data_IF_633169229654
#
_entry.id   IF_633169229654
#
_cell.length_a   1.000
_cell.length_b   1.000
_cell.length_c   1.000
_cell.angle_alpha   90.00
_cell.angle_beta   90.00
_cell.angle_gamma   90.00
#
_symmetry.space_group_name_H-M   'P 1'
#
loop_
_entity.id
_entity.type
_entity.pdbx_description
1 polymer ?
#
# COMPACT_ATOMS: atom_id res chain seq x y z
N UNK A 1 -2.52 3.89 25.33
CA UNK A 1 -3.79 4.58 24.70
C UNK A 1 -3.40 5.25 23.36
N UNK A 2 -3.73 5.31 22.22
CA UNK A 2 -3.87 6.34 20.90
C UNK A 2 -4.03 7.59 21.46
N UNK A 3 -2.45 8.40 21.47
CA UNK A 3 -2.24 9.75 21.36
C UNK A 3 -3.13 10.60 20.19
N UNK A 4 -4.52 11.15 19.86
CA UNK A 4 -4.68 11.88 18.53
C UNK A 4 -4.15 13.14 18.74
N UNK A 5 -3.06 13.37 17.40
CA UNK A 5 -2.62 14.94 17.48
C UNK A 5 -2.94 14.84 15.63
N UNK A 6 -4.11 15.81 15.96
CA UNK A 6 -4.29 16.44 14.62
C UNK A 6 -3.60 18.20 14.41
N UNK A 7 -2.61 17.54 13.94
CA UNK A 7 -1.84 18.69 12.88
C UNK A 7 -1.05 18.72 11.33
N UNK A 8 -1.51 19.19 10.08
CA UNK A 8 -1.36 18.96 9.33
C UNK A 8 -0.03 20.26 8.53
N UNK A 9 0.68 19.49 8.28
CA UNK A 9 2.21 19.92 7.53
C UNK A 9 2.96 19.34 7.31
N UNK A 10 3.99 19.75 6.59
CA UNK A 10 5.39 18.83 6.57
C UNK A 10 6.03 18.43 7.03
N UNK A 11 6.03 19.74 8.01
CA UNK A 11 6.75 19.91 9.55
C UNK A 11 6.36 19.28 10.40
N UNK A 12 5.13 18.90 10.99
CA UNK A 12 4.19 18.09 12.20
C UNK A 12 5.36 17.63 12.52
N UNK A 13 5.76 17.78 14.00
CA UNK A 13 6.55 17.21 15.23
C UNK A 13 5.49 16.58 15.90
N UNK A 14 5.43 15.37 16.70
CA UNK A 14 5.08 14.75 17.54
C UNK A 14 5.87 14.14 18.80
N UNK A 15 5.10 14.59 20.18
CA UNK A 15 5.95 13.48 20.88
C UNK A 15 5.80 12.31 21.64
N UNK A 16 5.85 11.05 21.33
CA UNK A 16 5.52 10.14 21.32
C UNK A 16 5.71 10.01 22.95
N UNK A 17 6.62 10.38 23.73
CA UNK A 17 6.82 9.99 25.29
C UNK A 17 7.76 10.96 25.68
N UNK A 18 7.01 11.33 26.99
CA UNK A 18 7.65 12.35 27.85
C UNK A 18 7.68 11.70 29.02
N UNK A 19 9.63 11.68 29.71
CA UNK A 19 10.36 11.09 30.96
C UNK A 19 10.11 9.75 30.58
N UNK A 20 10.07 8.82 29.39
CA UNK A 20 10.48 7.03 29.32
C UNK A 20 11.57 7.42 29.78
N UNK A 21 12.26 6.04 30.40
CA UNK A 21 13.01 5.54 30.76
C UNK A 21 13.27 4.27 29.87
N UNK A 22 14.74 3.93 29.07
CA UNK A 22 15.21 2.79 28.33
C UNK A 22 16.38 2.60 29.31
N UNK A 23 15.78 1.01 29.96
CA UNK A 23 17.53 0.58 30.73
C UNK A 23 18.29 0.45 29.80
N UNK A 24 19.53 0.21 29.90
CA UNK A 24 20.87 -0.13 29.27
C UNK A 24 20.21 -1.51 28.22
N UNK A 25 20.04 -1.90 27.46
CA UNK A 25 20.32 -3.23 26.60
C UNK A 25 18.67 -3.28 26.06
N UNK A 26 17.88 -2.81 27.09
CA UNK A 26 16.25 -2.95 26.74
C UNK A 26 16.00 -1.91 25.69
N UNK A 27 14.64 -2.42 24.78
CA UNK A 27 14.01 -2.26 24.07
C UNK A 27 12.70 -1.08 24.54
N UNK A 28 12.06 -0.44 23.29
CA UNK A 28 11.11 0.39 23.48
C UNK A 28 10.30 0.34 21.97
N UNK A 29 9.41 -0.14 21.96
CA UNK A 29 8.83 -0.22 20.10
C UNK A 29 7.23 0.79 20.34
N UNK A 30 7.22 1.19 19.59
CA UNK A 30 6.15 2.45 19.05
C UNK A 30 4.94 2.00 17.97
N UNK A 31 4.25 2.10 17.74
CA UNK A 31 3.07 1.87 16.61
C UNK A 31 2.18 3.24 16.23
N UNK A 32 3.48 3.96 14.95
CA UNK A 32 2.26 5.12 14.57
C UNK A 32 1.51 5.39 13.84
N UNK A 33 0.23 4.85 13.52
CA UNK A 33 -0.63 5.05 11.79
C UNK A 33 -0.65 6.25 11.81
N UNK A 34 -0.33 6.81 10.55
CA UNK A 34 -0.30 8.06 9.95
C UNK A 34 -1.79 8.42 9.06
N UNK A 35 -2.45 9.10 8.75
CA UNK A 35 -3.28 9.00 7.33
C UNK A 35 -3.08 9.58 6.38
N UNK A 36 -2.66 9.54 5.46
CA UNK A 36 -1.64 10.44 4.35
C UNK A 36 -3.08 10.97 3.49
N UNK A 37 -2.75 12.19 3.36
CA UNK A 37 -3.83 12.70 2.15
C UNK A 37 -2.87 13.17 0.62
N UNK A 38 -3.10 12.98 -0.35
CA UNK A 38 -2.21 13.28 -1.08
C UNK A 38 -3.24 14.61 -2.07
N UNK A 39 -2.34 15.89 -1.61
CA UNK A 39 -3.51 17.09 -2.55
C UNK A 39 -2.21 17.97 -3.57
N UNK A 40 -2.73 16.88 -4.88
CA UNK A 40 -2.45 17.22 -6.15
C UNK A 40 -2.72 19.10 -6.54
N UNK A 41 -3.68 19.58 -5.81
CA UNK A 41 -4.01 20.93 -6.19
C UNK A 41 -2.93 21.68 -5.19
N UNK A 42 -2.19 21.03 -4.55
CA UNK A 42 -1.10 22.22 -3.75
C UNK A 42 -0.36 22.60 -4.40
N UNK A 43 0.29 23.89 -3.81
CA UNK A 43 0.99 24.83 -4.62
C UNK A 43 2.89 24.50 -4.39
N UNK A 44 3.20 23.68 -5.50
CA UNK A 44 4.99 23.53 -5.64
C UNK A 44 4.31 21.62 -5.65
N UNK A 45 3.26 21.30 -5.50
CA UNK A 45 3.10 19.62 -5.76
C UNK A 45 3.93 19.25 -7.06
N UNK A 46 4.64 18.20 -6.96
CA UNK A 46 5.12 17.09 -8.07
C UNK A 46 5.06 16.19 -8.07
N UNK A 47 5.08 15.11 -8.11
CA UNK A 47 5.24 13.48 -8.64
C UNK A 47 6.55 13.35 -7.86
N UNK A 48 7.40 13.94 -8.67
CA UNK A 48 8.86 13.60 -7.83
C UNK A 48 9.01 13.75 -5.81
N UNK A 49 7.98 14.84 -5.57
CA UNK A 49 7.71 14.87 -4.43
C UNK A 49 7.34 13.32 -3.40
N UNK A 50 6.57 12.49 -4.09
CA UNK A 50 6.44 11.39 -3.92
C UNK A 50 7.38 9.80 -3.78
N UNK A 51 8.56 10.46 -4.07
CA UNK A 51 9.70 9.66 -4.05
C UNK A 51 10.69 10.04 -3.19
N UNK A 52 11.36 8.62 -2.83
CA UNK A 52 12.32 9.19 -1.13
C UNK A 52 13.48 9.43 -1.97
N UNK A 53 14.02 10.58 -1.88
CA UNK A 53 15.50 11.06 -2.12
C UNK A 53 16.77 11.08 -1.14
N UNK A 54 17.73 10.92 -1.32
CA UNK A 54 18.89 10.94 -0.36
C UNK A 54 19.88 11.77 -0.76
N UNK A 55 20.23 12.42 -0.12
CA UNK A 55 21.70 13.51 -0.09
C UNK A 55 22.92 13.15 1.03
N UNK A 56 24.05 13.04 0.73
CA UNK A 56 25.06 12.87 1.46
C UNK A 56 24.69 12.11 2.61
N UNK A 57 24.62 10.41 1.59
CA UNK A 57 23.78 9.47 2.98
C UNK A 57 22.53 9.75 3.68
N UNK A 58 21.97 11.00 3.81
CA UNK A 58 20.83 11.27 4.41
C UNK A 58 19.48 12.05 4.05
N UNK A 59 17.96 11.12 4.43
CA UNK A 59 17.11 11.10 3.54
C UNK A 59 16.78 12.35 3.42
N UNK A 60 16.25 12.98 2.54
CA UNK A 60 15.77 14.42 2.26
C UNK A 60 14.13 14.45 3.05
N UNK A 61 13.83 15.41 4.05
CA UNK A 61 12.79 15.34 4.47
C UNK A 61 11.77 16.50 3.25
N UNK A 62 10.60 15.57 3.35
CA UNK A 62 9.41 16.50 2.37
C UNK A 62 9.20 15.38 0.95
N UNK A 63 10.12 14.18 1.38
CA UNK A 63 10.08 13.13 0.16
C UNK A 63 9.91 12.25 0.75
N UNK A 64 8.54 11.65 -0.39
CA UNK A 64 8.08 10.28 0.16
C UNK A 64 7.24 10.62 1.46
N UNK A 65 7.18 9.52 1.90
CA UNK A 65 6.79 9.39 3.53
C UNK A 65 7.91 9.17 4.02
N UNK A 66 8.68 10.44 4.63
CA UNK A 66 9.66 10.44 5.44
C UNK A 66 9.08 10.49 6.83
N UNK A 67 10.00 9.67 7.41
CA UNK A 67 10.10 9.62 8.99
C UNK A 67 11.17 10.27 9.52
N UNK A 68 11.41 11.07 10.55
CA UNK A 68 12.51 11.22 11.42
C UNK A 68 11.97 10.88 13.01
N UNK A 69 13.03 10.50 13.84
CA UNK A 69 13.11 10.37 15.29
C UNK A 69 14.45 10.77 15.64
N UNK A 70 13.84 12.13 16.71
CA UNK A 70 14.94 12.78 17.32
C UNK A 70 14.87 12.33 18.59
N UNK A 71 16.65 12.35 19.50
CA UNK A 71 16.51 12.00 21.22
C UNK A 71 17.14 13.02 21.58
N UNK A 72 17.11 13.03 22.21
CA UNK A 72 18.12 14.39 23.12
C UNK A 72 19.80 13.37 23.55
N UNK A 73 19.59 12.32 23.77
CA UNK A 73 20.96 11.81 23.54
C UNK A 73 21.07 11.12 22.37
N UNK A 74 20.62 11.53 21.18
CA UNK A 74 21.15 10.53 20.05
C UNK A 74 22.81 11.38 19.46
N UNK A 75 23.90 11.22 19.81
CA UNK A 75 24.62 11.71 19.41
C UNK A 75 25.66 10.44 18.40
N UNK A 76 25.62 9.77 18.30
CA UNK A 76 26.54 9.06 17.70
C UNK A 76 26.50 9.47 16.21
N UNK A 77 26.19 10.15 15.57
CA UNK A 77 26.22 11.16 14.27
C UNK A 77 26.04 9.71 12.98
N UNK A 78 24.85 8.54 13.10
CA UNK A 78 24.34 7.72 11.97
C UNK A 78 22.85 8.33 11.81
N UNK A 79 22.96 8.17 10.35
CA UNK A 79 21.75 8.18 9.73
C UNK A 79 20.86 7.00 9.99
N UNK A 80 20.55 6.51 11.12
CA UNK A 80 19.59 4.93 11.68
C UNK A 80 18.31 5.75 11.98
N UNK A 81 18.27 7.18 12.29
CA UNK A 81 16.84 7.37 12.93
C UNK A 81 15.85 7.76 11.54
N UNK A 82 16.44 7.98 10.57
CA UNK A 82 15.34 8.47 9.83
C UNK A 82 14.95 6.88 8.61
N UNK A 83 13.30 6.97 8.20
CA UNK A 83 13.33 6.30 7.24
C UNK A 83 12.08 7.03 6.33
N UNK A 84 12.21 5.94 4.96
CA UNK A 84 11.53 6.96 3.83
C UNK A 84 10.71 5.67 3.02
N UNK A 85 9.42 5.84 2.85
CA UNK A 85 8.53 5.10 2.23
C UNK A 85 8.81 5.91 0.68
N UNK A 86 8.86 5.41 -0.66
CA UNK A 86 7.79 6.02 -1.71
C UNK A 86 6.38 5.89 -1.28
N UNK A 87 5.23 7.44 -2.01
CA UNK A 87 3.76 7.50 -1.50
C UNK A 87 3.34 7.13 -3.16
N UNK A 88 4.21 7.03 -4.41
CA UNK A 88 3.44 6.93 -5.28
C UNK A 88 2.84 5.98 -5.81
N UNK A 89 1.59 6.23 -6.46
CA UNK A 89 0.85 5.45 -7.27
C UNK A 89 1.50 4.28 -8.01
N UNK A 90 1.35 2.76 -7.82
CA UNK A 90 2.17 1.99 -8.24
C UNK A 90 0.78 1.06 -8.81
N UNK A 91 1.40 -0.07 -10.43
CA UNK A 91 0.23 -1.26 -10.60
C UNK A 91 0.83 -2.34 -9.63
N UNK A 92 -0.08 -3.39 -9.19
CA UNK A 92 -0.18 -4.78 -8.53
C UNK A 92 -0.41 -5.42 -9.28
N UNK A 93 0.18 -6.86 -9.25
CA UNK A 93 -0.06 -8.12 -9.46
C UNK A 93 -1.30 -8.60 -8.80
N UNK A 94 -2.23 -9.11 -9.73
CA UNK A 94 -3.30 -10.31 -9.04
C UNK A 94 -3.43 -11.66 -9.94
N UNK A 95 -3.04 -12.39 -9.17
CA UNK A 95 -3.61 -13.64 -9.61
C UNK A 95 -4.44 -14.36 -9.25
N UNK A 96 -5.45 -15.02 -10.03
CA UNK A 96 -6.50 -16.05 -9.91
C UNK A 96 -6.28 -16.96 -9.12
N UNK A 97 -6.54 -17.65 -8.11
CA UNK A 97 -6.54 -19.15 -7.90
C UNK A 97 -7.87 -19.73 -7.52
N UNK A 98 -8.02 -21.06 -7.96
CA UNK A 98 -9.21 -21.46 -7.75
C UNK A 98 -9.28 -22.15 -6.57
N UNK A 99 -10.31 -22.81 -5.43
CA UNK A 99 -10.32 -23.82 -4.61
C UNK A 99 -11.26 -24.78 -5.15
N UNK A 100 -11.59 -24.76 -5.55
CA UNK A 100 -12.81 -26.06 -6.43
C UNK A 100 -12.93 -25.68 -8.19
N UNK A 101 -12.97 -26.67 -8.49
CA UNK A 101 -13.10 -26.57 -10.00
C UNK A 101 -14.03 -27.33 -10.57
N UNK A 102 -15.15 -26.61 -11.08
CA UNK A 102 -15.97 -27.30 -11.98
C UNK A 102 -15.33 -27.75 -12.93
N UNK A 103 -15.89 -28.69 -14.19
CA UNK A 103 -15.51 -28.93 -15.46
C UNK A 103 -14.78 -30.12 -15.54
N UNK A 104 -13.62 -29.91 -16.96
CA UNK A 104 -12.83 -30.55 -16.97
C UNK A 104 -11.38 -30.40 -16.89
N UNK A 105 -10.39 -30.77 -16.27
CA UNK A 105 -9.37 -31.12 -15.63
C UNK A 105 -8.49 -30.92 -17.21
N UNK A 106 -7.56 -30.03 -16.74
CA UNK A 106 -6.37 -30.09 -17.59
C UNK A 106 -5.66 -31.69 -17.61
N UNK A 107 -4.71 -32.03 -18.46
CA UNK A 107 -3.80 -32.92 -18.37
C UNK A 107 -2.41 -33.00 -17.17
N UNK A 108 -2.44 -32.28 -16.01
CA UNK A 108 -1.66 -31.88 -15.13
C UNK A 108 -2.84 -31.99 -14.20
N UNK A 109 -4.13 -32.43 -14.13
CA UNK A 109 -5.13 -32.33 -12.83
C UNK A 109 -5.63 -30.71 -12.52
N UNK A 110 -5.42 -29.93 -13.12
CA UNK A 110 -5.40 -28.25 -12.57
C UNK A 110 -6.79 -27.69 -13.54
N UNK A 111 -7.43 -27.13 -13.49
CA UNK A 111 -8.55 -25.91 -13.80
C UNK A 111 -8.02 -24.76 -14.72
N UNK A 112 -8.69 -24.97 -16.32
CA UNK A 112 -8.34 -23.06 -16.58
C UNK A 112 -8.59 -22.41 -16.30
N UNK A 113 -7.61 -21.46 -15.30
CA UNK A 113 -8.07 -20.09 -14.85
C UNK A 113 -8.26 -18.98 -15.99
N UNK A 114 -8.14 -19.24 -16.83
CA UNK A 114 -7.95 -17.98 -17.75
C UNK A 114 -9.88 -18.02 -18.37
N UNK A 115 -9.95 -16.01 -18.59
CA UNK A 115 -11.38 -15.87 -19.08
C UNK A 115 -11.40 -14.97 -18.03
N UNK A 116 -11.38 -15.52 -16.45
CA UNK A 116 -11.72 -14.51 -15.74
C UNK A 116 -11.68 -12.93 -15.73
N UNK A 117 -12.29 -12.12 -15.84
CA UNK A 117 -12.24 -10.46 -15.40
C UNK A 117 -12.52 -9.77 -14.13
N UNK A 118 -12.31 -9.11 -13.47
CA UNK A 118 -12.11 -8.03 -12.78
C UNK A 118 -12.10 -6.69 -13.10
N UNK A 119 -12.88 -5.89 -12.01
CA UNK A 119 -13.19 -4.14 -12.02
C UNK A 119 -12.76 -3.71 -10.62
N UNK A 120 -11.95 -3.13 -10.37
CA UNK A 120 -11.10 -2.27 -9.47
C UNK A 120 -12.15 -1.32 -8.72
N UNK A 121 -12.85 -0.62 -7.91
CA UNK A 121 -13.32 0.53 -7.62
C UNK A 121 -12.78 1.24 -6.20
N UNK A 122 -12.65 2.53 -6.14
CA UNK A 122 -11.94 2.70 -5.26
C UNK A 122 -12.91 3.34 -4.31
N UNK A 123 -14.32 3.24 -3.96
CA UNK A 123 -16.29 2.95 -3.08
C UNK A 123 -16.13 1.60 -2.85
N UNK A 124 -16.78 1.63 -1.58
CA UNK A 124 -17.42 0.07 -0.94
C UNK A 124 -18.49 0.08 -1.60
N UNK A 125 -19.41 1.56 -2.46
CA UNK A 125 -20.60 1.43 -2.73
C UNK A 125 -20.67 0.66 -4.52
N UNK A 126 -19.20 0.79 -5.01
CA UNK A 126 -19.16 0.55 -6.52
C UNK A 126 -19.67 1.34 -7.01
N UNK A 127 -19.27 2.19 -7.25
CA UNK A 127 -20.20 3.52 -8.02
C UNK A 127 -19.42 4.12 -9.10
N UNK A 128 -19.64 4.46 -10.31
CA UNK A 128 -18.92 5.00 -11.18
C UNK A 128 -18.11 4.14 -12.13
N UNK A 129 -17.19 4.84 -12.59
CA UNK A 129 -16.35 4.46 -13.38
C UNK A 129 -15.23 3.29 -12.56
N UNK A 130 -14.61 1.80 -12.72
CA UNK A 130 -13.76 1.35 -12.04
C UNK A 130 -12.13 1.74 -12.60
N UNK A 131 -11.26 2.11 -11.66
CA UNK A 131 -10.12 2.75 -11.57
C UNK A 131 -9.23 1.73 -12.40
N UNK A 132 -10.00 0.27 -12.36
CA UNK A 132 -9.29 -0.29 -13.25
C UNK A 132 -10.00 -1.54 -13.54
N UNK A 133 -9.67 -2.09 -15.10
CA UNK A 133 -10.43 -3.04 -15.65
C UNK A 133 -9.20 -4.38 -16.02
N UNK A 134 -9.31 -5.23 -15.63
CA UNK A 134 -8.59 -6.54 -15.45
C UNK A 134 -9.42 -7.62 -16.71
N UNK A 135 -8.75 -8.42 -17.66
CA UNK A 135 -10.03 -9.60 -18.49
C UNK A 135 -8.95 -9.85 -18.85
N UNK A 136 -9.58 -11.40 -19.48
CA UNK A 136 -9.28 -12.47 -20.65
C UNK A 136 -8.09 -13.26 -19.95
N UNK A 137 -7.38 -13.22 -18.82
CA UNK A 137 -6.55 -14.07 -18.34
C UNK A 137 -6.72 -14.62 -17.04
N UNK A 138 -4.71 -15.42 -16.31
CA UNK A 138 -5.04 -15.28 -14.54
C UNK A 138 -4.42 -14.73 -13.98
N UNK A 139 -2.97 -14.46 -14.90
CA UNK A 139 -2.85 -13.15 -14.27
C UNK A 139 -2.83 -11.53 -14.64
N UNK A 140 -2.99 -10.67 -13.57
CA UNK A 140 -2.78 -9.53 -14.50
C UNK A 140 -2.45 -8.49 -13.63
N UNK A 141 -1.92 -7.42 -14.20
CA UNK A 141 -1.07 -6.03 -13.89
C UNK A 141 -2.26 -4.92 -13.95
N UNK A 142 -2.70 -4.23 -12.72
CA UNK A 142 -4.01 -3.30 -12.67
C UNK A 142 -2.99 -1.21 -13.14
N UNK A 143 -3.85 -1.18 -13.49
CA UNK A 143 -3.56 0.47 -13.39
C UNK A 143 -2.87 0.74 -11.85
N UNK A 144 -1.94 1.83 -12.05
CA UNK A 144 -1.31 2.55 -10.79
C UNK A 144 -2.43 3.12 -10.10
N UNK A 145 -2.64 2.65 -8.70
CA UNK A 145 -3.33 2.42 -7.53
C UNK A 145 -2.69 3.88 -6.49
N UNK A 146 -2.99 3.95 -5.91
CA UNK A 146 -2.69 4.85 -4.29
C UNK A 146 -2.10 4.08 -3.67
N UNK A 147 -0.89 4.35 -3.09
CA UNK A 147 -0.52 3.86 -1.69
C UNK A 147 -1.61 4.12 -0.72
N UNK A 148 -1.97 3.16 0.35
CA UNK A 148 -2.79 3.49 1.63
C UNK A 148 -4.56 3.76 1.53
N UNK A 149 -5.20 3.71 0.06
CA UNK A 149 -5.90 3.76 -0.22
C UNK A 149 -6.98 2.48 -0.26
N UNK A 150 -8.01 2.03 0.10
CA UNK A 150 -8.79 1.33 -0.21
C UNK A 150 -9.56 1.35 -1.43
N UNK A 151 -9.57 0.04 -1.31
CA UNK A 151 -9.74 -0.61 -3.03
C UNK A 151 -11.08 -1.61 -2.88
N UNK A 152 -11.34 -2.03 -3.82
CA UNK A 152 -12.30 -3.24 -3.55
C UNK A 152 -12.44 -3.98 -4.99
N UNK A 153 -11.93 -4.84 -5.54
CA UNK A 153 -11.92 -6.08 -6.69
C UNK A 153 -12.89 -6.98 -6.75
N UNK A 154 -13.80 -6.84 -7.75
CA UNK A 154 -15.00 -6.87 -8.26
C UNK A 154 -14.62 -8.23 -9.01
N UNK A 155 -15.03 -9.72 -9.17
CA UNK A 155 -15.01 -10.68 -9.89
C UNK A 155 -15.88 -10.27 -11.03
N UNK A 156 -16.14 -9.64 -11.99
CA UNK A 156 -17.22 -9.41 -13.40
C UNK A 156 -17.72 -10.55 -14.36
N UNK A 157 -16.39 -11.68 -14.03
CA UNK A 157 -16.21 -12.89 -15.21
C UNK A 157 -15.87 -13.85 -14.27
N UNK A 158 -16.49 -14.94 -14.27
CA UNK A 158 -15.50 -16.17 -13.54
C UNK A 158 -14.86 -17.05 -14.66
N UNK A 159 -14.03 -17.75 -14.90
CA UNK A 159 -13.49 -18.97 -15.48
C UNK A 159 -14.28 -20.18 -15.68
N UNK A 160 -13.93 -20.09 -17.06
CA UNK A 160 -15.25 -21.34 -17.12
C UNK A 160 -15.06 -22.65 -16.58
N UNK A 161 -15.93 -23.23 -15.94
CA UNK A 161 -16.27 -24.16 -14.56
C UNK A 161 -16.54 -23.60 -13.62
N UNK A 162 -16.20 -22.37 -13.37
CA UNK A 162 -15.64 -21.59 -12.11
C UNK A 162 -17.24 -20.69 -11.83
N UNK A 163 -17.35 -20.53 -10.22
CA UNK A 163 -18.60 -19.34 -10.01
C UNK A 163 -17.90 -17.86 -9.82
N UNK A 164 -18.49 -17.22 -9.75
CA UNK A 164 -17.93 -15.63 -9.44
C UNK A 164 -17.51 -15.78 -8.02
N UNK A 165 -16.46 -14.65 -7.36
CA UNK A 165 -16.71 -14.02 -6.32
C UNK A 165 -17.67 -14.05 -5.62
N UNK A 166 -18.42 -14.23 -4.32
CA UNK A 166 -19.68 -13.92 -4.08
C UNK A 166 -20.15 -12.38 -3.40
N UNK A 167 -18.42 -11.85 -3.22
CA UNK A 167 -18.64 -11.08 -2.98
C UNK A 167 -17.45 -9.78 -3.09
N UNK A 168 -17.14 -8.33 -2.93
CA UNK A 168 -15.75 -7.73 -3.12
C UNK A 168 -14.58 -7.93 -2.69
N UNK A 169 -13.79 -8.15 -2.80
CA UNK A 169 -12.56 -8.55 -1.78
C UNK A 169 -11.36 -6.94 -1.69
N UNK A 170 -12.00 -6.22 -0.43
CA UNK A 170 -11.09 -4.77 -0.33
C UNK A 170 -9.88 -5.47 0.11
N UNK A 171 -8.78 -4.66 -0.53
CA UNK A 171 -7.72 -4.43 0.05
C UNK A 171 -7.14 -2.78 -0.30
N UNK A 172 -5.81 -2.91 0.28
CA UNK A 172 -5.03 -1.27 0.27
C UNK A 172 -3.66 -1.78 -0.49
N UNK A 173 -2.51 -0.99 -0.50
CA UNK A 173 -1.43 -1.26 -0.98
C UNK A 173 -0.23 -0.92 0.33
N UNK A 174 0.18 -1.01 0.56
CA UNK A 174 1.50 -1.14 2.02
C UNK A 174 2.16 0.09 1.09
N UNK A 175 2.61 1.14 2.50
CA UNK A 175 3.70 2.05 2.12
C UNK A 175 5.20 1.11 1.94
N UNK A 176 5.76 1.38 0.84
CA UNK A 176 7.22 0.41 0.82
C UNK A 176 7.11 -0.82 0.63
N UNK A 177 5.69 -1.42 0.37
CA UNK A 177 5.74 -2.45 -0.80
C UNK A 177 6.11 -2.47 -1.74
N UNK A 178 6.60 -3.52 -2.37
CA UNK A 178 7.72 -4.08 -3.32
C UNK A 178 6.77 -3.61 -4.43
N UNK A 179 7.01 -3.23 -5.64
CA UNK A 179 6.40 -3.48 -6.94
C UNK A 179 5.64 -4.42 -7.89
N UNK A 180 6.39 -5.52 -7.22
CA UNK A 180 6.43 -6.90 -7.68
C UNK A 180 5.35 -7.64 -6.85
N UNK A 181 4.64 -7.09 -5.99
CA UNK A 181 3.62 -7.67 -4.90
C UNK A 181 2.90 -8.08 -5.54
N UNK A 182 2.38 -9.43 -5.18
CA UNK A 182 1.32 -10.31 -5.82
C UNK A 182 0.59 -10.60 -5.49
N UNK A 183 -0.88 -10.30 -4.58
CA UNK A 183 -2.16 -10.48 -4.20
C UNK A 183 -2.88 -11.82 -5.00
N UNK A 184 -2.83 -12.94 -4.49
CA UNK A 184 -3.44 -14.27 -4.78
C UNK A 184 -5.06 -13.99 -4.32
N UNK A 185 -6.06 -14.37 -5.27
CA UNK A 185 -7.52 -14.12 -4.91
C UNK A 185 -7.79 -15.28 -5.28
#
# INVERSE_FOLDING_TARGET
ALASATEQGADASYVLTEGATVEPGASSTWYIRMKVARDSAAAGYSESLLECASSNDRLTPGRGLYNAVTGAYDHDGEANNEACAPARPRPIRIEKAGTQPVGTPNDDGTYPLDGAAFAIYDNEALAGTPVSTLDGGSRFVTAPLETGKAYWLVETRAPVGHALLPRPVAFHIEAGADADATTVI
#
